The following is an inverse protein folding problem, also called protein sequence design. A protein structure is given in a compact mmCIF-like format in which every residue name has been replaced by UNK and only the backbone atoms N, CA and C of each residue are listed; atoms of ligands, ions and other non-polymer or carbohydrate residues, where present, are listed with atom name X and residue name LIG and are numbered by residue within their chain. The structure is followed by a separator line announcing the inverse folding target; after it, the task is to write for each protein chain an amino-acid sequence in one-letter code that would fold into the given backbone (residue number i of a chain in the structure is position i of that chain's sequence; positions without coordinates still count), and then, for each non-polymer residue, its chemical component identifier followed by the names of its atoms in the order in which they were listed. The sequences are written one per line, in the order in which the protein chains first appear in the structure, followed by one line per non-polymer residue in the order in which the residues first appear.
data_IF_480574602272
#
_entry.id   IF_480574602272
#
_cell.length_a   1.000
_cell.length_b   1.000
_cell.length_c   1.000
_cell.angle_alpha   90.00
_cell.angle_beta   90.00
_cell.angle_gamma   90.00
#
_symmetry.space_group_name_H-M   'P 1'
#
loop_
_entity.id
_entity.type
_entity.pdbx_description
1 polymer ?
#
# COMPACT_ATOMS: atom_id res chain seq x y z
N UNK A 1 -17.68 5.26 19.45
CA UNK A 1 -17.66 6.71 18.51
C UNK A 1 -18.97 7.59 18.81
N UNK A 2 -20.15 7.38 17.98
CA UNK A 2 -20.87 8.14 18.04
C UNK A 2 -21.72 8.53 19.95
N UNK A 3 -22.17 7.71 20.25
CA UNK A 3 -22.25 7.76 22.01
C UNK A 3 -21.44 8.78 22.54
N UNK A 4 -19.98 8.80 22.29
CA UNK A 4 -19.10 9.62 23.01
C UNK A 4 -18.77 10.76 22.27
N UNK A 5 -19.34 11.10 21.54
CA UNK A 5 -18.97 11.84 20.52
C UNK A 5 -20.35 12.89 19.87
N UNK A 6 -21.33 13.36 20.51
CA UNK A 6 -22.95 13.56 19.72
C UNK A 6 -22.77 15.06 18.52
N UNK A 7 -21.97 15.48 19.09
CA UNK A 7 -21.61 16.38 17.82
C UNK A 7 -20.94 16.25 16.45
N UNK A 8 -20.41 15.16 16.52
CA UNK A 8 -19.19 14.67 15.56
C UNK A 8 -20.65 13.73 14.11
N UNK A 9 -20.65 14.79 13.18
CA UNK A 9 -21.20 13.95 12.15
C UNK A 9 -20.53 12.68 11.51
N UNK A 10 -20.81 11.46 11.26
CA UNK A 10 -20.48 10.79 10.69
C UNK A 10 -20.60 10.73 8.98
N UNK A 11 -20.39 10.65 8.16
CA UNK A 11 -20.74 11.19 6.67
C UNK A 11 -20.25 9.43 6.05
N UNK A 12 -20.96 8.68 5.34
CA UNK A 12 -19.94 7.29 5.00
C UNK A 12 -19.44 8.41 2.91
N UNK A 13 -18.35 7.90 3.11
CA UNK A 13 -17.34 7.86 1.97
C UNK A 13 -17.49 6.75 1.10
N UNK A 14 -17.61 7.63 -0.46
CA UNK A 14 -17.88 5.83 -1.19
C UNK A 14 -17.66 7.10 -3.00
N UNK A 15 -17.36 6.20 -3.95
CA UNK A 15 -17.53 6.52 -5.23
C UNK A 15 -17.81 7.70 -5.51
N UNK A 16 -19.31 7.75 -5.13
CA UNK A 16 -19.72 8.95 -5.78
C UNK A 16 -19.51 10.27 -5.21
N UNK A 17 -18.25 10.15 -3.87
CA UNK A 17 -18.20 11.64 -3.85
C UNK A 17 -16.71 12.28 -4.86
N UNK A 18 -16.25 11.41 -5.09
CA UNK A 18 -14.86 11.62 -6.25
C UNK A 18 -13.48 12.18 -5.70
N UNK A 19 -13.60 13.20 -4.59
CA UNK A 19 -12.49 13.84 -3.78
C UNK A 19 -13.57 13.58 -2.15
N UNK A 20 -12.03 13.67 -1.88
CA UNK A 20 -12.37 14.51 -0.29
C UNK A 20 -12.75 15.56 0.03
N UNK A 21 -14.01 16.01 0.66
CA UNK A 21 -14.24 17.83 0.78
C UNK A 21 -12.44 18.22 1.47
N UNK A 22 -12.82 19.42 0.42
CA UNK A 22 -11.44 20.37 0.77
C UNK A 22 -10.11 19.66 0.15
N UNK A 23 -10.05 18.58 -0.36
CA UNK A 23 -8.83 17.98 -1.84
C UNK A 23 -9.29 17.68 -2.87
N UNK A 24 -9.88 18.92 -3.52
CA UNK A 24 -10.22 18.44 -4.88
C UNK A 24 -9.50 18.68 -5.90
N UNK A 25 -9.94 18.46 -7.10
CA UNK A 25 -9.06 18.72 -8.58
C UNK A 25 -8.35 20.20 -8.55
N UNK A 26 -9.00 21.01 -7.59
CA UNK A 26 -8.54 22.89 -7.70
C UNK A 26 -7.27 22.89 -6.73
N UNK A 27 -6.75 21.67 -5.93
CA UNK A 27 -5.68 21.60 -4.85
C UNK A 27 -4.75 21.24 -5.01
N UNK A 28 -3.77 21.71 -4.61
CA UNK A 28 -2.51 20.99 -4.49
C UNK A 28 -1.77 19.64 -4.16
N UNK A 29 -2.84 19.02 -2.95
CA UNK A 29 -2.88 17.81 -1.99
C UNK A 29 -4.52 17.04 -3.13
N UNK A 30 -4.18 16.74 -3.31
CA UNK A 30 -5.69 15.95 -3.52
C UNK A 30 -5.81 14.35 -3.59
N UNK A 31 -7.24 14.22 -2.73
CA UNK A 31 -7.55 12.76 -2.59
C UNK A 31 -8.42 12.45 -3.45
N UNK A 32 -8.27 11.60 -4.34
CA UNK A 32 -9.39 11.38 -5.27
C UNK A 32 -10.11 10.16 -4.36
N UNK A 33 -11.23 9.78 -4.43
CA UNK A 33 -12.05 8.47 -3.67
C UNK A 33 -12.12 7.63 -5.15
N UNK A 34 -11.69 6.43 -4.80
CA UNK A 34 -12.10 5.37 -6.04
C UNK A 34 -13.02 4.06 -5.57
N UNK A 35 -13.03 3.81 -4.00
CA UNK A 35 -14.20 2.90 -3.48
C UNK A 35 -13.97 3.58 -2.12
N UNK A 36 -15.18 2.51 -1.64
CA UNK A 36 -15.71 1.74 -2.09
C UNK A 36 -16.80 2.32 -3.39
N UNK A 37 -17.13 1.34 -3.76
CA UNK A 37 -18.34 1.44 -5.43
C UNK A 37 -19.83 0.99 -4.57
N UNK A 38 -21.05 1.64 -4.78
CA UNK A 38 -22.59 1.46 -4.18
C UNK A 38 -22.84 1.13 -5.49
N UNK A 39 -24.31 0.02 -5.04
CA UNK A 39 -25.46 -0.15 -6.43
C UNK A 39 -26.21 0.28 -5.70
N UNK A 40 -27.14 0.74 -6.83
CA UNK A 40 -28.28 0.91 -6.92
C UNK A 40 -29.85 -0.07 -6.16
N UNK A 41 -29.50 -0.98 -5.24
CA UNK A 41 -31.02 -2.08 -4.88
C UNK A 41 -32.43 -1.10 -4.82
N UNK A 42 -33.35 -2.16 -5.79
CA UNK A 42 -35.05 -1.17 -5.18
C UNK A 42 -35.34 -2.77 -4.48
N UNK A 43 -35.87 -2.26 -3.61
CA UNK A 43 -36.25 -3.78 -2.87
C UNK A 43 -37.81 -2.85 -2.33
N UNK A 44 -38.83 -3.59 -2.87
CA UNK A 44 -40.21 -3.17 -2.62
C UNK A 44 -40.28 -1.96 -3.33
N UNK A 45 -41.17 -0.81 -2.76
CA UNK A 45 -40.96 0.85 -3.51
C UNK A 45 -39.82 1.41 -2.74
N UNK A 46 -38.43 0.93 -2.49
CA UNK A 46 -37.40 2.30 -1.39
C UNK A 46 -36.33 1.49 -2.56
N UNK A 47 -35.62 2.67 -3.30
CA UNK A 47 -34.29 2.19 -3.60
C UNK A 47 -32.85 2.99 -2.83
N UNK A 48 -31.74 2.24 -2.32
CA UNK A 48 -30.59 2.58 -1.59
C UNK A 48 -29.42 2.20 -2.63
N UNK A 49 -28.46 3.17 -2.13
CA UNK A 49 -27.06 2.91 -2.47
C UNK A 49 -26.78 1.78 -1.25
N UNK A 50 -26.09 0.62 -1.98
CA UNK A 50 -25.73 -0.30 -0.66
C UNK A 50 -24.72 -1.12 -1.59
N UNK A 51 -23.67 -1.60 -0.48
CA UNK A 51 -22.50 -2.22 -0.99
C UNK A 51 -23.02 -3.80 -1.19
N UNK A 52 -22.56 -4.31 -1.84
CA UNK A 52 -22.53 -5.30 -2.12
C UNK A 52 -22.21 -6.90 -1.65
N UNK A 53 -22.88 -8.04 -1.59
CA UNK A 53 -21.80 -9.03 -0.77
C UNK A 53 -20.82 -9.55 -1.95
N UNK A 54 -19.82 -9.24 -1.29
CA UNK A 54 -18.41 -10.26 -2.46
C UNK A 54 -17.77 -11.49 -2.21
N UNK A 55 -18.49 -12.26 -1.05
CA UNK A 55 -18.20 -13.50 -0.04
C UNK A 55 -18.82 -13.66 1.16
N UNK A 56 -18.14 -13.61 1.89
CA UNK A 56 -18.45 -14.09 3.54
C UNK A 56 -18.23 -12.66 3.71
N UNK A 57 -18.14 -12.78 5.19
CA UNK A 57 -18.25 -11.02 6.15
C UNK A 57 -16.92 -10.52 6.16
N UNK A 58 -15.91 -11.16 6.17
CA UNK A 58 -14.54 -10.99 6.18
C UNK A 58 -13.88 -10.52 4.78
N UNK A 59 -14.30 -10.98 3.76
CA UNK A 59 -14.31 -11.17 2.27
C UNK A 59 -14.99 -9.61 1.88
N UNK A 60 -16.26 -9.65 2.40
CA UNK A 60 -16.91 -8.34 1.87
C UNK A 60 -16.18 -7.27 2.69
N UNK A 61 -15.48 -7.28 4.12
CA UNK A 61 -16.00 -6.22 4.90
C UNK A 61 -14.34 -5.97 4.24
N UNK A 62 -13.16 -6.72 3.94
CA UNK A 62 -12.04 -6.01 3.60
C UNK A 62 -12.18 -5.79 1.92
N UNK A 63 -12.91 -6.22 1.47
CA UNK A 63 -13.43 -5.60 -0.56
C UNK A 63 -14.06 -4.37 -0.05
N UNK A 64 -14.26 -3.91 0.83
CA UNK A 64 -14.91 -2.60 0.35
C UNK A 64 -14.44 -1.51 1.61
N UNK A 65 -12.85 -1.89 1.22
CA UNK A 65 -11.41 -0.89 1.44
C UNK A 65 -12.39 0.45 0.77
N UNK A 66 -11.58 1.80 1.74
CA UNK A 66 -12.02 2.86 1.15
C UNK A 66 -10.73 2.78 0.24
N UNK A 67 -10.84 3.56 -0.48
CA UNK A 67 -9.87 3.37 -1.80
C UNK A 67 -9.45 4.82 -2.09
N UNK A 68 -7.85 5.00 -1.73
CA UNK A 68 -7.77 6.91 -1.55
C UNK A 68 -6.83 6.60 -2.90
N UNK A 69 -6.69 7.36 -3.98
CA UNK A 69 -5.38 8.03 -4.45
C UNK A 69 -5.06 9.67 -4.59
N UNK A 70 -3.90 9.91 -3.74
CA UNK A 70 -3.00 10.65 -3.52
C UNK A 70 -2.86 11.13 -4.53
N UNK A 71 -2.36 12.80 -4.63
CA UNK A 71 -2.07 13.15 -6.31
C UNK A 71 -1.05 14.67 -5.23
N UNK A 72 0.17 14.90 -5.56
CA UNK A 72 0.91 15.76 -4.91
C UNK A 72 1.60 16.47 -6.32
N UNK A 73 1.83 17.41 -7.39
CA UNK A 73 2.63 17.35 -8.20
C UNK A 73 2.35 16.20 -9.14
N UNK A 74 3.49 16.05 -9.50
CA UNK A 74 3.23 14.20 -10.96
C UNK A 74 3.35 12.99 -9.76
N UNK A 75 3.21 13.32 -8.56
CA UNK A 75 3.35 12.16 -7.60
C UNK A 75 2.08 11.19 -7.77
N UNK A 76 1.87 10.12 -7.71
CA UNK A 76 0.58 9.44 -7.36
C UNK A 76 0.54 8.47 -6.36
N UNK A 77 0.21 8.43 -5.28
CA UNK A 77 0.20 7.39 -4.51
C UNK A 77 -1.18 6.97 -4.38
N UNK A 78 -1.36 5.56 -4.33
CA UNK A 78 -2.65 4.47 -4.09
C UNK A 78 -2.84 4.21 -2.58
N UNK A 79 -3.24 3.93 -1.84
CA UNK A 79 -4.05 3.60 -0.43
C UNK A 79 -5.37 2.47 -0.65
N UNK A 80 -4.84 1.46 -0.95
CA UNK A 80 -5.97 0.32 -0.98
C UNK A 80 -6.87 -0.14 0.37
N UNK A 81 -6.22 -0.45 1.28
CA UNK A 81 -6.86 -0.75 2.27
C UNK A 81 -6.34 -2.31 1.88
N UNK A 82 -7.54 -3.41 2.59
CA UNK A 82 -7.56 -4.52 2.20
C UNK A 82 -8.40 -5.38 1.20
N UNK A 83 -8.23 -4.84 0.10
CA UNK A 83 -8.57 -5.37 -0.99
C UNK A 83 -8.15 -7.16 -1.08
N UNK A 84 -8.98 -7.50 -1.46
CA UNK A 84 -8.94 -9.01 -1.81
C UNK A 84 -9.31 -9.22 -3.37
N UNK A 85 -8.95 -10.49 -3.92
CA UNK A 85 -8.78 -10.80 -5.25
C UNK A 85 -10.70 -10.66 -5.68
N UNK A 86 -12.15 -10.48 -4.90
CA UNK A 86 -13.31 -10.75 -5.32
C UNK A 86 -13.43 -8.99 -5.45
N UNK A 87 -12.55 -8.20 -4.54
CA UNK A 87 -12.99 -6.91 -4.57
C UNK A 87 -12.15 -6.29 -5.74
N UNK A 88 -11.19 -6.41 -6.26
CA UNK A 88 -10.51 -6.23 -7.49
C UNK A 88 -11.10 -7.13 -8.61
N UNK A 89 -11.50 -8.15 -8.80
CA UNK A 89 -12.27 -8.46 -9.95
C UNK A 89 -13.37 -7.74 -9.82
N UNK A 90 -14.21 -7.00 -8.78
CA UNK A 90 -15.15 -6.17 -8.74
C UNK A 90 -14.80 -4.32 -9.11
N UNK A 91 -13.29 -3.96 -8.82
CA UNK A 91 -13.37 -2.85 -9.27
C UNK A 91 -12.96 -3.13 -10.96
N UNK A 92 -12.30 -3.85 -11.04
CA UNK A 92 -12.14 -4.15 -12.91
C UNK A 92 -13.44 -4.45 -13.49
N UNK A 93 -14.29 -4.76 -13.02
CA UNK A 93 -15.45 -4.78 -14.18
C UNK A 93 -15.83 -3.49 -13.82
N UNK A 94 -15.86 -2.35 -12.63
CA UNK A 94 -16.56 -1.36 -13.08
C UNK A 94 -15.39 -0.25 -13.39
N UNK A 95 -14.38 -0.21 -13.70
CA UNK A 95 -13.33 0.35 -14.18
C UNK A 95 -12.78 0.14 -15.28
N UNK A 96 -12.93 -1.32 -15.34
CA UNK A 96 -11.94 -2.15 -16.43
C UNK A 96 -13.09 -2.15 -17.52
N UNK A 97 -14.25 -2.17 -17.25
CA UNK A 97 -15.24 -2.63 -18.18
C UNK A 97 -14.77 -4.77 -18.08
N UNK A 98 -14.44 -5.23 -17.27
CA UNK A 98 -14.38 -6.71 -17.37
C UNK A 98 -15.71 -7.23 -17.74
N UNK A 99 -16.02 -8.50 -18.48
CA UNK A 99 -17.49 -8.69 -18.41
C UNK A 99 -17.78 -10.41 -17.35
N UNK A 100 -16.42 -11.03 -16.96
CA UNK A 100 -16.38 -11.96 -16.28
C UNK A 100 -15.14 -11.43 -15.00
N UNK A 101 -15.09 -12.58 -14.23
CA UNK A 101 -13.58 -12.04 -13.02
C UNK A 101 -12.73 -12.47 -13.61
N UNK A 102 -11.47 -11.14 -13.37
CA UNK A 102 -10.52 -11.63 -14.28
C UNK A 102 -9.34 -12.48 -13.60
N UNK A 103 -9.84 -12.67 -12.09
CA UNK A 103 -9.01 -14.02 -11.52
C UNK A 103 -9.28 -15.29 -12.13
N UNK A 104 -10.48 -15.42 -12.97
CA UNK A 104 -11.08 -16.68 -13.56
C UNK A 104 -10.28 -16.59 -14.86
N UNK A 105 -10.15 -15.88 -15.89
CA UNK A 105 -8.87 -15.68 -16.71
C UNK A 105 -8.01 -16.38 -16.49
N UNK A 106 -7.13 -15.40 -15.25
CA UNK A 106 -5.90 -15.90 -14.69
C UNK A 106 -5.59 -17.19 -14.55
N UNK A 107 -6.47 -17.95 -13.71
CA UNK A 107 -6.83 -19.56 -13.40
C UNK A 107 -6.54 -20.08 -14.96
N UNK A 108 -7.48 -20.18 -15.62
CA UNK A 108 -7.53 -21.07 -17.24
C UNK A 108 -6.20 -20.63 -17.77
N UNK A 109 -5.61 -19.04 -18.09
CA UNK A 109 -4.04 -18.60 -18.29
C UNK A 109 -3.17 -19.65 -17.82
N UNK A 110 -3.20 -20.08 -16.45
CA UNK A 110 -2.26 -20.88 -15.97
C UNK A 110 -2.47 -22.26 -16.21
N UNK A 111 -3.64 -23.08 -16.27
CA UNK A 111 -4.10 -24.00 -16.85
C UNK A 111 -3.52 -24.24 -18.05
N UNK A 112 -3.77 -23.16 -18.78
CA UNK A 112 -3.22 -22.98 -20.36
C UNK A 112 -1.32 -23.60 -20.89
N UNK A 113 -1.05 -22.59 -19.83
CA UNK A 113 0.72 -22.26 -19.65
C UNK A 113 1.69 -23.49 -19.25
N UNK A 114 0.57 -24.10 -18.18
CA UNK A 114 1.10 -25.27 -17.65
C UNK A 114 1.32 -26.56 -18.74
N UNK A 115 0.58 -26.97 -19.64
CA UNK A 115 0.39 -27.65 -20.67
C UNK A 115 1.76 -27.81 -21.24
N UNK A 116 2.50 -26.12 -21.41
CA UNK A 116 3.80 -26.44 -22.51
C UNK A 116 3.25 -26.30 -23.85
N UNK A 117 4.48 -27.59 -24.57
CA UNK A 117 4.26 -28.05 -25.72
C UNK A 117 2.76 -28.60 -25.90
N UNK A 118 1.56 -29.30 -24.84
CA UNK A 118 0.91 -29.79 -25.25
C UNK A 118 -0.44 -29.32 -25.40
N UNK A 119 -0.48 -27.42 -25.90
CA UNK A 119 -1.51 -26.99 -25.50
C UNK A 119 -1.99 -27.14 -27.36
N UNK A 120 -3.04 -27.20 -27.94
CA UNK A 120 -3.12 -27.25 -28.97
C UNK A 120 -3.53 -25.90 -29.86
N UNK A 121 -4.32 -26.34 -30.94
CA UNK A 121 -4.65 -24.78 -32.07
C UNK A 121 -5.52 -24.12 -31.44
N UNK A 122 -6.47 -24.52 -30.87
CA UNK A 122 -8.03 -24.28 -29.78
C UNK A 122 -7.55 -23.36 -29.24
N UNK A 123 -6.39 -24.24 -27.89
CA UNK A 123 -6.59 -23.36 -26.55
C UNK A 123 -5.51 -22.26 -26.40
N UNK A 124 -4.54 -22.46 -28.04
CA UNK A 124 -3.12 -21.43 -28.50
C UNK A 124 -4.50 -19.79 -28.58
N UNK A 125 -5.43 -20.24 -29.38
CA UNK A 125 -6.50 -19.14 -30.08
C UNK A 125 -7.00 -18.83 -28.37
N UNK A 126 -7.60 -19.51 -27.40
CA UNK A 126 -7.96 -19.68 -26.11
C UNK A 126 -7.54 -18.07 -25.25
N UNK A 127 -6.32 -18.70 -25.32
CA UNK A 127 -4.78 -17.97 -24.45
C UNK A 127 -4.56 -16.72 -25.09
N UNK A 128 -4.96 -16.40 -26.33
CA UNK A 128 -4.37 -15.41 -26.82
C UNK A 128 -5.64 -14.08 -26.83
N UNK A 129 -6.58 -14.54 -27.04
CA UNK A 129 -7.99 -13.92 -26.86
C UNK A 129 -8.00 -13.71 -25.33
N UNK A 130 -7.51 -14.49 -24.39
CA UNK A 130 -7.71 -14.01 -22.84
C UNK A 130 -7.22 -13.08 -22.29
N UNK A 131 -5.65 -13.34 -23.16
CA UNK A 131 -4.89 -12.30 -22.93
C UNK A 131 -5.25 -11.11 -23.56
N UNK A 132 -5.37 -11.06 -24.47
CA UNK A 132 -5.84 -10.01 -24.94
C UNK A 132 -7.42 -8.78 -24.78
N UNK A 133 -8.15 -9.91 -23.94
CA UNK A 133 -9.22 -9.27 -23.02
C UNK A 133 -8.47 -8.62 -21.52
N UNK A 134 -7.35 -9.24 -21.02
CA UNK A 134 -7.08 -8.65 -19.71
C UNK A 134 -5.75 -7.56 -20.57
N UNK A 135 -5.56 -7.51 -21.37
CA UNK A 135 -4.54 -6.03 -21.77
C UNK A 135 -5.82 -4.94 -21.91
N UNK A 136 -6.79 -5.29 -22.15
CA UNK A 136 -7.90 -4.06 -22.68
C UNK A 136 -8.59 -3.63 -21.39
N UNK A 137 -8.70 -4.70 -20.43
CA UNK A 137 -9.08 -4.42 -18.76
C UNK A 137 -8.21 -3.70 -18.34
N UNK A 138 -6.81 -3.91 -18.67
CA UNK A 138 -6.11 -3.19 -18.20
C UNK A 138 -5.64 -2.02 -18.34
N UNK A 139 -5.83 -1.73 -19.93
CA UNK A 139 -5.79 -0.41 -20.54
C UNK A 139 -6.93 0.52 -19.93
N UNK A 140 -8.13 0.19 -20.05
CA UNK A 140 -9.27 0.91 -19.40
C UNK A 140 -9.04 1.34 -17.87
N UNK A 141 -8.82 0.48 -17.03
CA UNK A 141 -8.52 0.71 -15.62
C UNK A 141 -7.30 1.46 -15.29
N UNK A 142 -6.01 1.07 -15.71
CA UNK A 142 -5.09 2.10 -15.89
C UNK A 142 -5.54 3.34 -15.82
N UNK A 143 -6.72 3.86 -16.52
CA UNK A 143 -7.06 5.58 -16.14
C UNK A 143 -7.35 5.67 -14.98
N UNK A 144 -7.73 5.04 -14.05
CA UNK A 144 -7.78 5.04 -12.50
C UNK A 144 -6.97 4.64 -11.44
N UNK A 145 -6.22 3.64 -12.02
CA UNK A 145 -5.74 2.97 -10.83
C UNK A 145 -4.15 3.33 -10.89
N UNK A 146 -3.60 3.91 -12.67
CA UNK A 146 -2.16 4.11 -12.34
C UNK A 146 -1.54 4.61 -11.58
N UNK A 147 -0.79 4.40 -10.50
CA UNK A 147 -0.02 5.27 -9.79
C UNK A 147 1.39 4.81 -9.94
N UNK A 148 2.39 5.90 -9.24
CA UNK A 148 3.73 6.09 -8.82
C UNK A 148 4.15 5.05 -7.44
N UNK A 149 3.66 5.22 -6.45
CA UNK A 149 3.83 4.39 -5.50
C UNK A 149 2.42 3.92 -4.84
N UNK A 150 2.73 2.56 -4.26
CA UNK A 150 1.26 2.06 -3.75
C UNK A 150 1.38 1.39 -2.45
N UNK A 151 0.44 1.49 -1.96
CA UNK A 151 0.61 0.44 -0.59
C UNK A 151 0.09 -0.60 -1.29
N UNK A 152 0.84 -1.82 -0.39
CA UNK A 152 0.06 -3.27 -0.90
C UNK A 152 -1.17 -3.74 -0.10
N UNK A 153 -1.69 -4.36 -0.28
CA UNK A 153 -3.34 -4.22 0.01
C UNK A 153 -3.46 -5.79 0.88
N UNK A 154 -4.06 -5.45 2.30
CA UNK A 154 -4.21 -6.64 2.90
C UNK A 154 -2.78 -7.00 3.75
N UNK A 155 -1.87 -6.17 4.03
CA UNK A 155 -0.95 -6.35 4.28
C UNK A 155 0.49 -7.24 3.57
N UNK A 156 0.08 -7.69 1.87
CA UNK A 156 1.12 -8.41 1.46
C UNK A 156 0.31 -9.94 0.87
N UNK A 157 -1.40 -9.85 1.27
CA UNK A 157 -1.70 -11.22 1.42
C UNK A 157 -1.74 -11.77 -0.07
N UNK A 158 -1.92 -12.91 -0.18
CA UNK A 158 -1.97 -13.96 -1.30
C UNK A 158 -3.44 -14.07 -1.99
N UNK A 159 -4.30 -13.30 -1.75
CA UNK A 159 -5.54 -12.72 -2.28
C UNK A 159 -5.27 -11.40 -3.19
N UNK A 160 -5.02 -11.69 -4.18
CA UNK A 160 -4.79 -10.36 -5.38
C UNK A 160 -5.22 -10.97 -6.51
N UNK A 161 -5.62 -10.22 -7.67
CA UNK A 161 -5.49 -10.22 -8.63
C UNK A 161 -4.34 -9.87 -9.38
N UNK A 162 -3.53 -10.42 -10.39
CA UNK A 162 -2.21 -10.00 -10.81
C UNK A 162 -2.78 -9.13 -12.00
N UNK A 163 -3.86 -9.16 -12.72
CA UNK A 163 -4.65 -7.64 -13.73
C UNK A 163 -4.59 -6.60 -12.51
N UNK A 164 -4.81 -6.80 -11.37
CA UNK A 164 -5.11 -5.45 -10.63
C UNK A 164 -3.70 -5.04 -10.26
N UNK A 165 -2.94 -5.72 -9.88
CA UNK A 165 -1.02 -5.15 -10.15
C UNK A 165 -0.92 -4.54 -11.09
N UNK A 166 -0.91 -5.16 -12.61
CA UNK A 166 -0.71 -4.37 -13.88
C UNK A 166 -1.23 -3.18 -14.12
N UNK A 167 -2.43 -3.18 -13.50
CA UNK A 167 -3.18 -2.26 -13.41
C UNK A 167 -2.89 -0.59 -12.42
N UNK A 168 -2.40 -0.57 -11.46
CA UNK A 168 -1.37 0.04 -10.56
C UNK A 168 -0.24 0.70 -11.22
N UNK A 169 0.63 -0.33 -12.02
CA UNK A 169 2.04 -0.07 -12.76
C UNK A 169 2.49 0.84 -11.91
N UNK A 170 2.64 0.94 -10.88
CA UNK A 170 3.32 1.34 -9.94
C UNK A 170 5.29 0.72 -9.80
N UNK A 171 5.97 1.69 -9.57
CA UNK A 171 7.13 1.63 -9.28
C UNK A 171 7.62 1.47 -8.27
N UNK A 172 7.36 1.51 -7.44
CA UNK A 172 7.37 1.35 -5.47
C UNK A 172 6.11 0.90 -5.16
N UNK A 173 5.97 -0.17 -4.41
CA UNK A 173 5.21 -0.98 -3.08
C UNK A 173 5.62 -0.74 -2.45
N UNK A 174 4.81 -0.01 -1.33
CA UNK A 174 4.91 -0.33 0.82
C UNK A 174 4.12 -1.29 0.91
N UNK A 175 4.46 -2.27 1.96
CA UNK A 175 4.23 -3.10 2.20
C UNK A 175 4.33 -2.73 3.70
N UNK A 176 3.14 -2.60 4.37
CA UNK A 176 3.00 -2.21 6.00
C UNK A 176 2.07 -3.21 6.53
N UNK A 177 3.18 -4.76 7.03
CA UNK A 177 3.20 -5.52 8.06
C UNK A 177 3.54 -5.21 9.47
N UNK A 178 3.12 -6.30 10.06
CA UNK A 178 3.79 -6.28 11.73
C UNK A 178 3.70 -7.77 12.18
N UNK A 179 4.21 -7.99 13.22
CA UNK A 179 4.14 -8.81 14.45
C UNK A 179 2.83 -9.19 14.76
N UNK A 180 3.22 -11.07 15.00
CA UNK A 180 1.92 -11.77 15.85
C UNK A 180 0.73 -11.49 15.05
N UNK A 181 0.58 -11.54 13.77
CA UNK A 181 -0.90 -11.80 13.56
C UNK A 181 -0.78 -13.62 12.92
N UNK A 182 -1.76 -14.41 12.48
CA UNK A 182 -2.13 -15.28 12.24
C UNK A 182 -1.68 -15.74 11.08
N UNK A 183 -1.18 -15.26 10.30
CA UNK A 183 -0.17 -15.27 8.90
C UNK A 183 0.78 -14.63 8.67
N UNK A 184 1.61 -15.34 7.56
CA UNK A 184 2.83 -15.06 7.25
C UNK A 184 3.22 -13.87 6.59
N UNK A 185 2.01 -13.01 6.35
CA UNK A 185 2.63 -11.90 5.89
C UNK A 185 3.98 -10.78 5.57
N UNK A 186 4.26 -9.95 4.41
CA UNK A 186 3.80 -10.87 2.88
C UNK A 186 4.50 -11.72 2.48
N UNK A 187 3.10 -12.40 2.03
CA UNK A 187 3.33 -13.70 1.20
C UNK A 187 4.72 -14.06 0.22
N UNK A 188 5.13 -14.55 0.38
CA UNK A 188 6.48 -15.09 -0.87
C UNK A 188 6.27 -14.76 -2.53
N UNK A 189 4.54 -15.23 -2.44
CA UNK A 189 4.27 -15.25 -4.05
C UNK A 189 3.70 -13.45 -3.89
N UNK A 190 2.95 -13.20 -3.10
CA UNK A 190 2.64 -11.02 -3.33
C UNK A 190 4.23 -10.23 -3.62
N UNK A 191 5.20 -11.06 -2.77
CA UNK A 191 6.76 -10.25 -3.60
C UNK A 191 7.08 -10.43 -4.39
N UNK A 192 6.86 -11.26 -4.93
CA UNK A 192 7.53 -12.20 -5.94
C UNK A 192 6.61 -11.62 -7.68
N UNK A 193 5.18 -11.13 -7.04
CA UNK A 193 4.04 -10.74 -8.01
C UNK A 193 4.39 -9.00 -8.04
N UNK A 194 4.28 -8.21 -6.92
CA UNK A 194 4.97 -7.18 -7.03
C UNK A 194 6.02 -6.80 -7.47
N UNK A 195 7.12 -7.51 -7.45
CA UNK A 195 8.20 -7.25 -8.44
C UNK A 195 7.82 -7.67 -9.61
N UNK A 196 7.49 -8.47 -10.26
CA UNK A 196 6.64 -9.38 -11.57
C UNK A 196 6.24 -7.90 -11.99
N UNK A 197 5.41 -7.42 -11.37
CA UNK A 197 4.60 -6.68 -12.32
C UNK A 197 4.31 -5.26 -12.11
N UNK A 198 5.87 -4.97 -10.93
CA UNK A 198 5.77 -3.31 -10.99
C UNK A 198 6.52 -3.12 -12.63
N UNK A 199 6.35 -1.36 -12.55
CA UNK A 199 7.11 -0.85 -13.61
C UNK A 199 8.82 -0.48 -13.56
N UNK A 200 9.54 -0.66 -14.71
CA UNK A 200 11.15 -0.17 -14.82
C UNK A 200 11.85 -1.39 -14.25
N UNK A 201 13.01 -1.31 -14.83
CA UNK A 201 14.03 -2.26 -14.49
C UNK A 201 14.22 -2.64 -13.37
N UNK A 202 14.25 -1.36 -12.27
CA UNK A 202 14.42 -2.07 -10.99
C UNK A 202 13.12 -1.33 -10.21
N UNK A 203 12.21 -2.46 -10.01
CA UNK A 203 11.13 -1.66 -8.73
C UNK A 203 11.46 -1.71 -7.33
N UNK A 204 11.24 -1.07 -6.69
CA UNK A 204 11.04 -0.86 -5.13
C UNK A 204 10.22 -2.22 -4.44
N UNK A 205 10.81 -2.87 -3.79
CA UNK A 205 9.73 -3.57 -2.38
C UNK A 205 10.37 -2.66 -1.34
N UNK A 206 9.32 -1.90 -0.48
CA UNK A 206 10.08 -1.75 0.84
C UNK A 206 9.13 -2.50 1.98
N UNK A 207 9.21 -2.63 3.15
CA UNK A 207 8.35 -3.86 4.03
C UNK A 207 9.09 -2.99 5.37
N UNK A 208 7.54 -2.68 6.33
CA UNK A 208 7.97 -2.18 7.38
C UNK A 208 8.60 -3.54 8.25
N UNK A 209 8.24 -4.40 7.77
CA UNK A 209 8.86 -5.75 8.81
C UNK A 209 9.89 -6.55 8.22
N UNK A 210 10.39 -6.09 7.12
CA UNK A 210 11.61 -6.28 6.40
C UNK A 210 12.77 -5.18 6.66
N UNK A 211 12.27 -4.24 6.96
CA UNK A 211 13.43 -2.96 7.05
C UNK A 211 12.84 -2.93 9.28
N UNK A 212 12.67 -3.82 9.97
CA UNK A 212 12.64 -3.80 11.47
C UNK A 212 13.11 -5.71 11.48
N UNK A 213 14.64 -4.85 11.23
CA UNK A 213 15.53 -5.95 11.72
C UNK A 213 15.89 -5.39 13.01
N UNK A 214 15.16 -5.73 14.17
CA UNK A 214 15.39 -5.77 15.91
C UNK A 214 16.11 -7.47 16.31
N UNK A 215 17.15 -6.58 17.15
CA UNK A 215 17.30 -7.66 17.83
C UNK A 215 16.76 -9.04 18.35
N UNK A 216 16.08 -10.10 18.75
CA UNK A 216 15.21 -10.81 18.31
C UNK A 216 14.65 -11.11 19.83
N UNK A 217 15.13 -10.55 21.29
CA UNK A 217 14.44 -10.03 21.74
C UNK A 217 14.91 -8.62 22.85
N UNK A 218 14.32 -7.31 22.46
CA UNK A 218 14.22 -7.23 23.80
C UNK A 218 13.22 -7.31 25.35
N UNK A 219 13.72 -7.82 26.07
CA UNK A 219 12.73 -8.06 26.78
C UNK A 219 11.57 -7.25 27.46
N UNK A 220 10.63 -7.16 27.85
CA UNK A 220 9.81 -5.95 28.02
C UNK A 220 10.18 -5.46 29.24
N UNK A 221 10.72 -6.39 30.22
CA UNK A 221 11.12 -6.67 31.38
C UNK A 221 12.24 -5.48 31.64
N UNK A 222 13.44 -5.64 30.55
CA UNK A 222 14.58 -5.45 31.07
C UNK A 222 14.27 -3.67 30.29
N UNK A 223 13.17 -3.10 29.26
CA UNK A 223 13.02 -2.02 28.79
C UNK A 223 11.91 -1.23 30.07
N UNK A 224 11.17 -1.74 30.35
CA UNK A 224 10.54 -1.41 31.83
C UNK A 224 11.59 -0.61 32.71
N UNK A 225 12.25 -2.14 33.13
CA UNK A 225 13.29 -1.61 34.21
C UNK A 225 14.22 -0.64 33.72
N UNK A 226 14.98 0.08 32.32
CA UNK A 226 16.03 0.90 32.07
C UNK A 226 14.79 2.00 32.04
N UNK A 227 13.79 2.31 32.08
CA UNK A 227 12.52 3.17 32.17
C UNK A 227 12.65 3.72 33.50
N UNK A 228 12.88 2.98 34.60
CA UNK A 228 12.35 3.28 35.64
C UNK A 228 13.72 3.54 36.17
N UNK A 229 14.96 3.05 35.50
CA UNK A 229 15.98 4.10 36.24
C UNK A 229 16.30 5.22 36.05
N UNK A 230 15.53 5.33 34.55
CA UNK A 230 15.66 7.04 34.42
C UNK A 230 15.33 7.48 35.48
N UNK A 231 13.67 7.22 35.39
CA UNK A 231 12.55 7.90 36.13
C UNK A 231 13.40 8.09 37.98
N UNK A 232 14.35 7.17 38.28
CA UNK A 232 14.59 7.29 39.39
C UNK A 232 15.95 8.31 39.70
N UNK A 233 16.89 8.33 38.36
CA UNK A 233 18.41 9.00 38.12
C UNK A 233 16.91 10.79 37.87
N UNK A 234 16.15 11.23 37.17
CA UNK A 234 15.35 11.99 37.28
C UNK A 234 14.99 12.83 38.77
N UNK A 235 14.78 11.86 39.35
CA UNK A 235 14.06 12.03 40.24
C UNK A 235 15.31 12.81 41.45
N UNK A 236 16.33 11.74 41.22
CA UNK A 236 17.63 11.91 42.20
C UNK A 236 18.49 13.44 41.96
N UNK A 237 18.42 13.88 40.43
CA UNK A 237 19.50 14.92 39.67
C UNK A 237 18.91 15.89 40.52
N UNK A 238 20.14 16.43 40.83
CA UNK A 238 20.25 17.71 41.45
C UNK A 238 20.41 19.32 41.02
N UNK A 239 20.33 18.62 39.69
CA UNK A 239 20.10 20.60 39.15
C UNK A 239 18.88 20.14 37.76
N UNK A 240 18.44 20.64 37.31
CA UNK A 240 17.30 21.53 36.02
C UNK A 240 18.00 20.59 34.79
N UNK A 241 19.35 21.12 34.95
CA UNK A 241 20.08 20.80 33.59
C UNK A 241 20.03 19.64 33.80
N UNK A 242 20.32 18.79 34.39
CA UNK A 242 20.51 17.52 34.53
C UNK A 242 19.56 16.26 34.64
N UNK A 243 18.64 16.89 34.77
CA UNK A 243 17.06 16.55 34.71
C UNK A 243 16.58 16.66 33.13
N UNK A 244 16.93 17.40 32.39
CA UNK A 244 16.94 17.39 31.01
C UNK A 244 17.70 17.10 30.16
N UNK A 245 18.96 16.84 30.09
CA UNK A 245 19.59 15.83 29.95
C UNK A 245 19.02 14.32 30.14
N UNK A 246 19.15 13.68 30.97
CA UNK A 246 18.06 12.98 31.29
C UNK A 246 17.04 12.43 30.85
N UNK A 247 15.87 13.35 30.66
CA UNK A 247 15.32 13.27 30.66
C UNK A 247 14.77 12.84 28.55
N UNK A 248 16.13 13.98 28.16
CA UNK A 248 16.66 13.72 26.62
C UNK A 248 17.17 12.18 26.39
N UNK A 249 17.81 11.79 27.13
CA UNK A 249 18.34 10.37 27.05
C UNK A 249 17.09 9.41 27.18
N UNK A 250 16.59 9.56 27.92
CA UNK A 250 15.74 8.45 28.28
C UNK A 250 14.48 8.57 27.24
N UNK A 251 14.00 9.50 26.15
CA UNK A 251 13.69 9.65 25.17
C UNK A 251 14.20 9.30 23.74
N UNK A 252 15.19 9.38 23.88
CA UNK A 252 16.20 8.89 22.98
C UNK A 252 16.14 7.60 22.90
N UNK A 253 16.41 6.96 24.40
CA UNK A 253 16.09 4.85 24.44
C UNK A 253 14.22 4.76 24.08
N UNK A 254 13.57 5.82 24.35
CA UNK A 254 12.17 5.33 23.88
C UNK A 254 11.85 5.40 22.25
N UNK A 255 12.78 6.40 21.96
CA UNK A 255 12.16 6.42 20.26
C UNK A 255 13.21 5.21 19.72
N UNK A 256 14.18 4.81 20.37
CA UNK A 256 15.17 3.50 19.93
C UNK A 256 14.18 2.44 19.57
N UNK A 257 13.12 2.33 20.63
CA UNK A 257 12.24 0.51 20.99
C UNK A 257 10.68 1.20 19.98
N UNK A 258 10.43 2.22 20.51
CA UNK A 258 8.97 1.98 20.24
C UNK A 258 8.65 2.94 18.52
N UNK A 259 9.04 3.60 18.28
CA UNK A 259 8.61 3.92 16.96
C UNK A 259 9.34 4.39 15.54
N UNK A 260 11.00 3.93 15.94
CA UNK A 260 11.34 4.16 14.11
C UNK A 260 12.13 2.82 13.59
N UNK A 261 12.22 1.79 14.07
CA UNK A 261 12.45 0.53 13.18
C UNK A 261 11.31 -0.17 12.47
N UNK A 262 11.75 0.00 11.06
CA UNK A 262 11.00 -0.32 10.69
C UNK A 262 10.16 0.41 9.56
N UNK A 263 9.98 1.77 9.92
CA UNK A 263 9.51 2.84 9.15
C UNK A 263 9.72 3.45 8.16
N UNK A 264 8.77 3.48 6.98
CA UNK A 264 9.35 3.55 5.51
C UNK A 264 8.73 5.07 5.48
N UNK A 265 9.51 6.03 4.79
CA UNK A 265 8.58 7.22 4.99
C UNK A 265 9.02 7.83 3.09
N UNK A 266 8.21 8.12 2.71
CA UNK A 266 7.79 9.05 1.52
C UNK A 266 7.81 10.40 1.66
N UNK A 267 8.58 11.27 1.45
CA UNK A 267 8.59 12.72 0.95
C UNK A 267 8.74 13.11 -0.48
N UNK A 268 8.24 14.54 -0.89
CA UNK A 268 8.21 14.84 -2.23
C UNK A 268 7.60 16.16 -1.84
N UNK A 269 8.43 17.10 -2.72
CA UNK A 269 7.79 18.40 -3.06
C UNK A 269 6.69 18.87 -4.31
N UNK A 270 6.29 17.71 -4.93
CA UNK A 270 5.65 17.05 -6.21
C UNK A 270 6.47 17.17 -7.19
N UNK A 271 7.66 17.38 -7.20
CA UNK A 271 8.73 16.59 -8.65
C UNK A 271 9.57 15.60 -8.14
N UNK A 272 9.87 16.07 -6.89
CA UNK A 272 10.91 15.07 -6.47
C UNK A 272 10.34 13.71 -5.29
N UNK A 273 10.48 12.79 -5.02
CA UNK A 273 10.49 11.94 -4.76
C UNK A 273 11.49 11.17 -4.07
N UNK A 274 11.53 11.02 -2.41
CA UNK A 274 12.56 10.28 -1.62
C UNK A 274 11.23 9.36 -1.10
N UNK A 275 11.94 8.23 -1.24
CA UNK A 275 11.31 6.87 0.01
C UNK A 275 12.72 6.26 0.33
N UNK A 276 12.54 6.69 1.69
CA UNK A 276 13.67 6.21 2.78
C UNK A 276 12.93 5.13 3.90
N UNK A 277 14.07 4.56 4.39
CA UNK A 277 14.18 3.23 5.48
C UNK A 277 15.15 3.99 6.20
N UNK A 278 15.44 3.77 7.36
CA UNK A 278 15.95 4.19 8.23
C UNK A 278 17.37 2.97 8.56
N UNK A 279 18.16 3.11 8.60
CA UNK A 279 19.62 2.43 8.61
C UNK A 279 19.58 0.91 9.82
N UNK A 280 19.61 0.23 9.94
CA UNK A 280 19.54 -0.15 11.77
C UNK A 280 20.62 0.32 12.26
N UNK A 281 21.91 0.02 11.64
CA UNK A 281 22.69 0.11 12.47
C UNK A 281 23.87 1.23 11.30
N UNK A 282 24.14 2.71 11.30
CA UNK A 282 24.30 3.28 10.80
C UNK A 282 25.69 3.87 10.62
N UNK A 283 26.89 3.78 9.77
CA UNK A 283 28.20 3.79 10.07
C UNK A 283 28.36 5.13 10.82
N UNK A 284 28.10 5.79 10.69
CA UNK A 284 28.34 7.20 10.87
C UNK A 284 26.55 8.20 11.05
N UNK A 285 26.29 9.26 11.69
CA UNK A 285 25.07 9.56 11.89
C UNK A 285 24.74 10.83 10.93
N UNK A 286 25.50 10.73 9.70
CA UNK A 286 24.99 11.50 8.65
C UNK A 286 24.14 9.99 7.83
N UNK A 287 24.42 8.81 7.72
CA UNK A 287 24.02 8.02 6.91
C UNK A 287 23.06 7.12 7.54
N UNK A 288 21.90 7.89 8.15
CA UNK A 288 20.89 7.21 8.91
C UNK A 288 20.01 6.87 8.20
N UNK A 289 19.98 6.96 7.19
CA UNK A 289 18.62 6.82 5.99
C UNK A 289 19.46 5.73 4.41
N UNK A 290 18.35 4.94 3.91
CA UNK A 290 18.65 4.28 2.99
C UNK A 290 17.48 5.12 1.98
N UNK A 291 18.25 6.14 1.17
CA UNK A 291 17.51 6.89 0.83
C UNK A 291 17.31 6.67 -0.82
N UNK A 292 16.16 5.95 -1.27
CA UNK A 292 16.07 6.19 -2.56
C UNK A 292 15.39 6.96 -3.61
N UNK A 293 15.32 7.76 -4.84
CA UNK A 293 15.39 9.15 -5.42
C UNK A 293 14.01 8.11 -6.79
N UNK A 294 13.12 8.92 -6.61
CA UNK A 294 12.29 8.89 -8.17
C UNK A 294 12.49 10.22 -8.69
N UNK A 295 12.41 10.63 -9.92
CA UNK A 295 12.79 11.30 -10.69
C UNK A 295 11.76 11.29 -11.98
N UNK A 296 11.30 12.66 -11.92
CA UNK A 296 10.18 12.40 -13.84
C UNK A 296 11.28 12.62 -14.57
N UNK A 297 11.12 11.73 -15.45
CA UNK A 297 11.48 11.24 -17.20
C UNK A 297 10.82 11.90 -17.85
N UNK A 298 10.83 13.20 -18.28
CA UNK A 298 10.18 13.58 -19.65
C UNK A 298 10.01 13.02 -20.86
N UNK A 299 11.11 12.03 -21.35
CA UNK A 299 10.90 11.16 -22.50
C UNK A 299 9.99 10.09 -22.28
N UNK A 300 10.11 9.41 -21.05
CA UNK A 300 8.80 8.57 -20.98
C UNK A 300 7.36 9.06 -20.07
N UNK A 301 7.47 9.78 -19.78
CA UNK A 301 6.32 11.04 -18.97
C UNK A 301 6.19 10.56 -17.64
N UNK A 302 7.31 9.47 -17.07
CA UNK A 302 7.09 9.14 -15.88
C UNK A 302 8.16 9.31 -14.44
N UNK A 303 7.51 9.31 -13.26
CA UNK A 303 8.52 8.86 -12.28
C UNK A 303 8.95 7.71 -11.74
N UNK A 304 10.77 7.78 -12.18
CA UNK A 304 11.76 6.71 -12.48
C UNK A 304 12.44 6.63 -10.97
N UNK A 305 12.31 5.46 -10.85
CA UNK A 305 14.03 5.09 -9.62
C UNK A 305 15.42 5.52 -10.67
N UNK A 306 16.10 6.64 -9.62
CA UNK A 306 17.10 6.93 -9.72
C UNK A 306 18.44 6.40 -9.66
N UNK A 307 19.13 5.63 -9.91
CA UNK A 307 20.23 4.86 -8.91
C UNK A 307 21.35 5.81 -8.90
N UNK A 308 21.57 5.65 -7.35
CA UNK A 308 22.97 6.66 -6.92
C UNK A 308 24.18 6.24 -8.19
N UNK A 309 24.59 7.15 -8.64
CA UNK A 309 25.42 7.09 -9.47
C UNK A 309 25.26 6.77 -11.04
N UNK A 310 24.29 7.07 -11.43
CA UNK A 310 24.27 6.86 -12.51
C UNK A 310 24.30 8.18 -13.25
N UNK A 311 24.90 8.65 -14.20
CA UNK A 311 24.99 9.93 -14.98
C UNK A 311 24.01 10.02 -15.77
N UNK A 312 22.80 10.97 -15.59
CA UNK A 312 22.36 10.67 -16.62
C UNK A 312 23.11 12.17 -18.08
#
# INVERSE_FOLDING_TARGET
ARNNNPEVNFIALNKEDDYIDGFGESEELRFKVLGPITEKITYGNESKQCLIRLGDKSVTKNGHSVILQLQIGRLKVMLGGDLNTQSEDYLLQHYGGATRAVSKLEERIYELQAKGCHVDGAEMQELAEMQTEIDAVVARARRHFQVDVTKACHHGSHHFSETFLKTLNAVVTVISSGDNESYSHPRPDALGAFGKYSRGIRPLIFSTELARSTREFINVYDYINILRVYERKIAEASSQEEKNRLEQEMQERKDRNVVVYGMITLRTDGEKVIVAQKIEAPRKLSEKWDIHELRYNNSTGQLEYVRSGAKH
#
